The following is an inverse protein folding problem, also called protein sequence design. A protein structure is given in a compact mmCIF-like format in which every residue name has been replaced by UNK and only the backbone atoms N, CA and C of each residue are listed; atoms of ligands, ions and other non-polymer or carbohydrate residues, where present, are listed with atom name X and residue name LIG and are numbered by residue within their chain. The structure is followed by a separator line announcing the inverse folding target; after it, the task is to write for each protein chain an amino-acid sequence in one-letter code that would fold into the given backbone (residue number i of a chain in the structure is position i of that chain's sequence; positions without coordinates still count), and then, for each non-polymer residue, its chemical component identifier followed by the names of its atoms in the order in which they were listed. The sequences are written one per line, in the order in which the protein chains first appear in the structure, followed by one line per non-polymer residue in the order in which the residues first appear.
data_IF_943823309501
#
_entry.id   IF_943823309501
#
_cell.length_a   1.000
_cell.length_b   1.000
_cell.length_c   1.000
_cell.angle_alpha   90.00
_cell.angle_beta   90.00
_cell.angle_gamma   90.00
#
_symmetry.space_group_name_H-M   'P 1'
#
loop_
_entity.id
_entity.type
_entity.pdbx_description
1 polymer ?
#
# COMPACT_ATOMS: atom_id res chain seq x y z
N UNK A 1 5.36 -3.08 29.58
CA UNK A 1 5.42 -2.72 28.65
C UNK A 1 4.15 -2.72 27.90
N UNK A 2 3.89 -1.58 27.10
CA UNK A 2 2.64 -1.60 26.07
C UNK A 2 2.23 -3.02 25.63
N UNK A 3 1.39 -3.63 25.64
CA UNK A 3 0.49 -4.17 24.72
C UNK A 3 -0.28 -3.12 23.89
N UNK A 4 -0.29 -3.28 22.00
CA UNK A 4 -0.44 -2.87 20.90
C UNK A 4 -1.42 -3.85 20.02
N UNK A 5 -2.50 -3.53 19.60
CA UNK A 5 -3.77 -4.16 18.45
C UNK A 5 -3.38 -3.35 17.45
N UNK A 6 -2.93 -3.60 16.22
CA UNK A 6 -3.09 -3.43 15.10
C UNK A 6 -4.14 -3.80 14.53
N UNK A 7 -5.22 -3.16 13.95
CA UNK A 7 -6.44 -3.41 13.17
C UNK A 7 -6.25 -3.16 11.84
N UNK A 8 -6.06 -4.45 10.43
CA UNK A 8 -5.73 -4.02 9.35
C UNK A 8 -6.65 -4.47 8.27
N UNK A 9 -6.41 -3.87 7.08
CA UNK A 9 -7.40 -4.33 6.39
C UNK A 9 -6.95 -6.06 5.62
N UNK A 10 -5.66 -5.85 5.33
CA UNK A 10 -5.35 -6.98 5.04
C UNK A 10 -3.48 -7.25 5.78
N UNK A 11 -3.07 -7.88 5.89
CA UNK A 11 -1.68 -8.52 6.33
C UNK A 11 -0.74 -10.01 5.45
N UNK A 12 0.34 -10.26 6.05
CA UNK A 12 1.13 -11.54 5.64
C UNK A 12 -0.04 -12.54 5.62
N UNK A 13 -0.16 -13.40 4.83
CA UNK A 13 0.97 -13.67 3.69
C UNK A 13 0.60 -13.12 2.32
N UNK A 14 -0.17 -12.10 2.60
CA UNK A 14 -0.46 -11.30 0.77
C UNK A 14 0.08 -9.58 1.28
N UNK A 15 1.18 -10.13 0.08
CA UNK A 15 2.13 -9.32 -0.15
C UNK A 15 1.56 -8.14 -1.21
N UNK A 16 2.12 -6.83 -0.78
CA UNK A 16 1.73 -5.68 -0.97
C UNK A 16 2.61 -4.63 -0.01
N UNK A 17 2.47 -3.45 -0.56
CA UNK A 17 3.02 -2.18 0.12
C UNK A 17 2.53 -2.19 1.42
N UNK A 18 0.95 -2.12 1.69
CA UNK A 18 0.41 -1.83 3.02
C UNK A 18 0.96 -2.87 3.84
N UNK A 19 1.24 -4.35 3.61
CA UNK A 19 1.37 -5.48 4.03
C UNK A 19 3.35 -5.07 4.71
N UNK A 20 3.91 -4.86 3.87
CA UNK A 20 5.47 -4.53 3.97
C UNK A 20 5.66 -3.27 5.36
N UNK A 21 4.80 -2.52 4.70
CA UNK A 21 4.98 -1.17 5.76
C UNK A 21 4.11 -1.82 7.20
N UNK A 22 3.04 -2.66 7.49
CA UNK A 22 2.16 -2.99 8.28
C UNK A 22 3.50 -3.90 8.95
N UNK A 23 4.47 -5.11 8.62
CA UNK A 23 5.15 -5.66 8.21
C UNK A 23 7.20 -5.07 9.37
N UNK A 24 7.19 -3.79 8.67
CA UNK A 24 8.35 -3.62 9.39
C UNK A 24 7.91 -2.65 10.79
N UNK A 25 6.42 -1.88 10.61
CA UNK A 25 5.98 -0.99 12.03
C UNK A 25 6.42 -2.38 12.94
N UNK A 26 5.71 -3.44 13.23
CA UNK A 26 5.40 -4.24 13.90
C UNK A 26 6.46 -4.45 14.55
N UNK A 27 7.73 -5.50 13.54
CA UNK A 27 8.93 -5.47 13.78
C UNK A 27 9.89 -4.49 14.36
N UNK A 28 9.62 -2.93 14.14
CA UNK A 28 10.39 -2.47 14.69
C UNK A 28 9.86 -2.00 16.30
N UNK A 29 8.61 -2.12 16.53
CA UNK A 29 8.13 -2.40 18.17
C UNK A 29 8.16 -3.22 18.72
N UNK A 30 8.30 -4.40 18.18
CA UNK A 30 8.98 -5.49 19.06
C UNK A 30 10.54 -5.06 19.40
N UNK A 31 11.31 -4.72 18.24
CA UNK A 31 12.31 -4.27 18.64
C UNK A 31 12.75 -3.10 19.90
N UNK A 32 11.86 -2.45 19.49
CA UNK A 32 11.43 -1.42 20.91
C UNK A 32 11.30 -2.34 22.15
N UNK A 33 10.88 -3.37 22.22
CA UNK A 33 10.53 -4.16 23.66
C UNK A 33 9.28 -4.13 23.68
N UNK A 34 7.80 -3.57 22.69
CA UNK A 34 6.42 -3.87 23.10
C UNK A 34 6.10 -5.04 22.44
N UNK A 35 4.94 -5.79 23.26
CA UNK A 35 3.81 -6.40 22.36
C UNK A 35 3.15 -6.17 21.52
N UNK A 36 3.18 -6.46 20.35
CA UNK A 36 2.37 -6.06 19.07
C UNK A 36 1.96 -7.69 18.44
N UNK A 37 0.58 -7.12 17.92
CA UNK A 37 -0.09 -8.20 17.20
C UNK A 37 -0.55 -7.60 16.27
N UNK A 38 -1.02 -8.58 15.55
CA UNK A 38 -2.38 -7.80 14.42
C UNK A 38 -3.36 -8.18 14.54
N UNK A 39 -4.60 -7.86 13.68
CA UNK A 39 -5.73 -8.07 13.22
C UNK A 39 -6.21 -7.82 12.09
N UNK A 40 -6.80 -9.00 10.92
CA UNK A 40 -7.31 -8.57 10.01
C UNK A 40 -8.66 -8.43 9.79
N UNK A 41 -9.57 -7.76 8.70
CA UNK A 41 -10.85 -7.86 8.81
C UNK A 41 -11.22 -8.70 7.98
N UNK A 42 -12.54 -9.26 7.70
CA UNK A 42 -12.64 -10.01 6.62
C UNK A 42 -12.15 -10.10 5.11
N UNK A 43 -11.96 -8.43 4.79
CA UNK A 43 -11.52 -8.49 3.90
C UNK A 43 -9.83 -8.89 3.40
N UNK A 44 -8.97 -10.01 4.34
CA UNK A 44 -8.15 -10.51 3.91
C UNK A 44 -8.32 -11.81 3.16
N UNK A 45 -9.46 -11.78 3.25
CA UNK A 45 -10.17 -13.31 2.37
C UNK A 45 -10.98 -12.73 0.36
N UNK A 46 -10.89 -11.44 0.56
CA UNK A 46 -11.50 -11.65 -1.07
C UNK A 46 -11.32 -11.85 -1.98
N UNK A 47 -9.89 -12.50 -1.77
CA UNK A 47 -8.80 -13.03 -2.63
C UNK A 47 -9.00 -14.41 -2.79
N UNK A 48 -10.06 -15.42 -2.00
CA UNK A 48 -10.76 -16.83 -2.14
C UNK A 48 -9.97 -17.44 -1.56
N UNK A 49 -9.54 -17.90 -0.35
CA UNK A 49 -8.62 -18.22 0.66
C UNK A 49 -9.22 -17.87 1.89
N UNK A 50 -10.01 -18.93 2.93
CA UNK A 50 -10.16 -18.51 4.45
C UNK A 50 -9.02 -18.93 5.29
N UNK A 51 -8.49 -18.83 6.04
CA UNK A 51 -7.67 -19.31 6.79
C UNK A 51 -8.39 -20.67 7.63
N UNK A 52 -7.75 -21.35 7.77
CA UNK A 52 -7.97 -22.38 8.28
C UNK A 52 -8.00 -22.30 9.81
N UNK A 53 -7.79 -21.19 10.68
CA UNK A 53 -7.43 -21.21 12.20
C UNK A 53 -8.32 -19.46 12.28
N UNK A 54 -8.32 -18.88 13.75
CA UNK A 54 -8.72 -17.90 13.77
C UNK A 54 -7.29 -17.07 13.93
N UNK A 55 -6.03 -17.66 14.31
CA UNK A 55 -4.97 -17.20 14.44
C UNK A 55 -3.73 -17.75 13.35
N UNK A 56 -2.83 -17.00 13.24
CA UNK A 56 -1.78 -17.14 12.41
C UNK A 56 -0.65 -16.45 12.21
N UNK A 57 0.43 -17.43 12.30
CA UNK A 57 1.49 -16.87 12.60
C UNK A 57 2.46 -16.50 11.31
N UNK A 58 3.23 -15.55 10.89
CA UNK A 58 3.59 -15.44 9.79
C UNK A 58 4.97 -14.73 9.93
N UNK A 59 6.08 -15.03 9.64
CA UNK A 59 7.28 -14.03 9.95
C UNK A 59 7.37 -13.90 11.04
N UNK A 60 7.26 -14.38 11.48
CA UNK A 60 7.46 -14.98 13.45
C UNK A 60 6.34 -13.78 14.07
N UNK A 61 5.56 -12.66 13.32
CA UNK A 61 4.28 -12.02 13.80
C UNK A 61 2.86 -12.55 13.48
N UNK A 62 2.75 -12.65 14.86
CA UNK A 62 1.36 -13.26 15.26
C UNK A 62 0.10 -12.18 14.67
N UNK A 63 -0.70 -13.02 14.15
CA UNK A 63 -2.00 -12.00 13.27
C UNK A 63 -3.09 -12.67 14.46
N UNK A 64 -4.61 -12.48 14.56
CA UNK A 64 -5.61 -12.47 14.52
C UNK A 64 -6.48 -12.69 13.42
N UNK A 65 -7.37 -13.26 13.17
CA UNK A 65 -8.20 -13.44 11.75
C UNK A 65 -9.79 -13.37 11.87
N UNK A 66 -10.46 -12.36 11.18
CA UNK A 66 -11.74 -12.44 11.36
C UNK A 66 -12.12 -13.54 10.75
N UNK A 67 -12.63 -14.76 10.87
CA UNK A 67 -13.56 -15.56 9.80
C UNK A 67 -14.51 -15.39 9.33
N UNK A 68 -15.20 -14.57 8.82
CA UNK A 68 -16.59 -14.03 8.39
C UNK A 68 -16.69 -13.99 7.18
N UNK A 69 -17.38 -14.07 6.32
CA UNK A 69 -17.86 -13.06 5.22
C UNK A 69 -18.78 -12.43 5.33
N UNK A 70 -18.93 -11.44 4.93
CA UNK A 70 -19.51 -10.30 4.64
C UNK A 70 -20.23 -9.91 3.63
N UNK A 71 -21.67 -10.54 3.35
CA UNK A 71 -22.22 -10.94 1.67
C UNK A 71 -23.31 -9.60 2.34
N UNK A 72 -24.14 -9.47 1.36
CA UNK A 72 -25.02 -8.24 0.81
C UNK A 72 -25.26 -7.36 0.05
N UNK A 73 -25.62 -6.14 -0.47
CA UNK A 73 -25.92 -5.12 -1.19
C UNK A 73 -25.23 -4.19 -0.13
N UNK A 74 -24.39 -3.13 -1.14
CA UNK A 74 -23.24 -1.98 -0.60
C UNK A 74 -24.29 -1.19 1.01
N UNK A 75 -23.27 -0.66 1.47
CA UNK A 75 -23.72 -0.45 2.64
C UNK A 75 -24.18 -1.43 4.06
N UNK A 76 -25.10 -2.38 3.61
CA UNK A 76 -25.37 -3.16 4.26
C UNK A 76 -24.37 -4.10 4.67
N UNK A 77 -23.70 -4.57 3.46
CA UNK A 77 -22.11 -5.38 3.59
C UNK A 77 -21.11 -4.64 4.60
N UNK A 78 -20.66 -3.53 4.14
CA UNK A 78 -19.73 -2.90 5.04
C UNK A 78 -20.44 -2.58 6.29
N UNK A 79 -21.50 -2.17 7.07
CA UNK A 79 -22.21 -2.17 8.47
C UNK A 79 -21.61 -3.94 8.97
N UNK A 80 -21.95 -4.95 8.25
CA UNK A 80 -21.57 -6.38 8.40
C UNK A 80 -19.97 -6.33 9.25
N UNK A 81 -19.23 -5.67 8.14
CA UNK A 81 -18.12 -5.95 8.38
C UNK A 81 -17.34 -5.08 9.30
N UNK A 82 -17.90 -3.83 9.66
CA UNK A 82 -17.82 -3.07 11.05
C UNK A 82 -18.31 -3.81 11.72
N UNK A 83 -18.96 -4.38 12.23
CA UNK A 83 -19.84 -5.05 13.19
C UNK A 83 -19.19 -6.16 13.63
N UNK A 84 -18.57 -7.49 12.87
CA UNK A 84 -17.92 -8.34 13.04
C UNK A 84 -16.33 -8.17 13.19
N UNK A 85 -15.65 -7.16 12.76
CA UNK A 85 -14.40 -6.76 13.05
C UNK A 85 -14.56 -5.85 14.31
N UNK A 86 -15.98 -5.05 14.70
CA UNK A 86 -15.87 -4.23 16.00
C UNK A 86 -15.73 -5.88 16.94
N UNK A 87 -16.40 -7.03 17.33
CA UNK A 87 -16.89 -7.61 17.74
C UNK A 87 -15.71 -8.91 18.06
N UNK A 88 -14.95 -9.23 16.75
CA UNK A 88 -13.32 -9.82 16.80
C UNK A 88 -12.68 -8.80 17.92
N UNK A 89 -12.35 -7.43 17.59
CA UNK A 89 -11.58 -6.38 18.29
C UNK A 89 -11.82 -7.03 20.25
N UNK A 90 -12.92 -6.35 20.26
CA UNK A 90 -13.56 -6.86 21.90
C UNK A 90 -13.66 -8.54 22.40
N UNK A 91 -13.47 -9.53 21.64
CA UNK A 91 -13.02 -10.69 21.71
C UNK A 91 -11.45 -11.09 21.74
N UNK A 92 -11.06 -10.45 20.98
CA UNK A 92 -9.28 -10.48 21.10
C UNK A 92 -8.86 -9.85 22.41
N UNK A 93 -9.24 -8.84 22.73
CA UNK A 93 -8.91 -8.05 24.36
C UNK A 93 -9.39 -9.30 25.02
N UNK A 94 -10.70 -10.21 25.30
CA UNK A 94 -10.88 -10.99 26.87
C UNK A 94 -9.51 -11.90 26.53
N UNK A 95 -8.97 -12.49 25.31
CA UNK A 95 -8.18 -13.59 25.26
C UNK A 95 -6.59 -12.49 25.35
N UNK A 96 -6.24 -12.15 25.23
CA UNK A 96 -5.09 -11.31 25.03
C UNK A 96 -5.55 -9.48 25.62
N UNK A 97 -5.59 -9.37 26.58
CA UNK A 97 -5.66 -7.48 27.04
C UNK A 97 -4.28 -6.76 26.53
N UNK A 98 -5.10 -5.73 25.50
CA UNK A 98 -3.94 -5.16 24.99
C UNK A 98 -4.30 -3.46 25.61
N UNK A 99 -3.53 -2.55 25.87
CA UNK A 99 -3.18 -1.36 26.10
C UNK A 99 -3.73 -0.32 24.95
N UNK A 100 -3.41 -0.67 24.12
CA UNK A 100 -4.16 0.66 22.44
C UNK A 100 -4.68 -0.06 21.60
N UNK A 101 -5.44 0.18 21.36
CA UNK A 101 -6.27 0.69 19.40
C UNK A 101 -5.54 1.01 18.56
N UNK A 102 -4.31 0.41 17.45
CA UNK A 102 -4.07 1.03 16.71
C UNK A 102 -4.65 0.54 15.30
N UNK A 103 -5.94 1.50 14.75
CA UNK A 103 -6.40 1.10 13.26
C UNK A 103 -5.59 1.95 12.08
N UNK A 104 -5.47 0.90 11.31
CA UNK A 104 -4.58 1.41 10.14
C UNK A 104 -6.33 1.56 8.47
N UNK A 105 -6.08 2.73 7.91
CA UNK A 105 -7.25 2.78 6.75
C UNK A 105 -7.31 1.52 6.23
N UNK A 106 -8.48 1.38 5.70
CA UNK A 106 -9.72 2.43 5.20
C UNK A 106 -10.22 2.39 6.91
N UNK A 107 -10.69 3.46 6.54
CA UNK A 107 -11.98 3.96 7.20
C UNK A 107 -13.50 3.25 7.94
N UNK A 108 -13.34 1.98 7.43
CA UNK A 108 -14.19 1.06 7.76
C UNK A 108 -13.60 0.21 8.97
N UNK A 109 -12.28 0.03 8.91
CA UNK A 109 -10.91 -0.72 9.89
C UNK A 109 -11.33 0.72 11.16
N UNK A 110 -11.39 1.77 11.05
CA UNK A 110 -11.03 2.93 11.57
C UNK A 110 -12.10 2.79 12.64
N UNK A 111 -13.50 2.99 11.78
CA UNK A 111 -14.94 2.81 12.43
C UNK A 111 -15.09 1.76 13.64
N UNK A 112 -14.52 0.17 13.25
CA UNK A 112 -14.79 -0.56 13.71
C UNK A 112 -13.98 -0.58 15.11
N UNK A 113 -12.67 0.18 15.48
CA UNK A 113 -11.55 -0.09 16.16
C UNK A 113 -12.02 1.16 17.34
N UNK A 114 -12.59 2.37 16.59
CA UNK A 114 -13.30 3.38 17.15
C UNK A 114 -14.26 2.88 18.40
N UNK A 115 -15.13 2.84 17.58
CA UNK A 115 -15.91 1.51 18.11
C UNK A 115 -15.92 0.68 19.30
N UNK A 116 -14.29 -0.20 19.65
CA UNK A 116 -14.53 -0.80 20.10
C UNK A 116 -13.04 -0.46 21.14
N UNK A 117 -12.57 0.39 21.04
CA UNK A 117 -11.64 1.41 22.08
C UNK A 117 -13.08 2.18 22.64
N UNK A 118 -13.37 2.65 22.47
CA UNK A 118 -14.41 3.47 23.32
C UNK A 118 -15.44 2.52 24.26
N UNK A 119 -16.11 1.15 24.00
CA UNK A 119 -15.90 0.29 24.90
C UNK A 119 -15.41 -0.47 26.04
N UNK A 120 -14.54 -0.43 25.21
CA UNK A 120 -13.16 -0.77 26.17
C UNK A 120 -12.78 0.08 27.16
N UNK A 121 -12.91 1.57 26.94
CA UNK A 121 -12.16 2.68 27.40
C UNK A 121 -10.63 2.84 27.22
N UNK A 122 -10.00 2.04 25.66
CA UNK A 122 -8.79 2.01 25.65
C UNK A 122 -8.60 3.55 24.25
N UNK A 123 -7.50 4.13 24.72
CA UNK A 123 -6.63 4.76 23.82
C UNK A 123 -6.84 4.13 22.53
N UNK A 124 -7.05 5.04 21.30
CA UNK A 124 -7.35 5.19 20.02
C UNK A 124 -6.29 5.66 19.16
N UNK A 125 -5.86 4.99 18.45
CA UNK A 125 -4.84 5.23 17.15
C UNK A 125 -5.42 4.90 15.54
N UNK A 126 -5.17 6.06 14.84
CA UNK A 126 -5.53 6.08 13.62
C UNK A 126 -4.65 6.64 12.38
N UNK A 127 -4.38 5.47 11.83
CA UNK A 127 -3.04 5.69 10.31
C UNK A 127 -3.94 5.75 9.30
N UNK A 128 -3.43 6.96 8.43
CA UNK A 128 -4.15 6.83 7.16
C UNK A 128 -2.89 6.78 6.32
N UNK A 129 -3.01 5.69 5.52
CA UNK A 129 -1.97 5.94 3.85
C UNK A 129 -2.03 6.18 2.81
N UNK A 130 -3.79 6.64 3.05
CA UNK A 130 -3.71 7.43 1.43
C UNK A 130 -5.51 7.83 2.20
N UNK A 131 -6.09 8.76 1.35
CA UNK A 131 -7.75 9.02 1.53
C UNK A 131 -8.25 7.85 0.28
N UNK A 132 -9.52 6.99 1.11
CA UNK A 132 -9.68 6.01 0.19
C UNK A 132 -10.76 6.67 -0.55
N UNK A 133 -11.46 7.95 -0.19
CA UNK A 133 -12.18 8.49 -1.82
C UNK A 133 -11.21 9.02 -2.93
N UNK A 134 -9.84 9.40 -2.73
CA UNK A 134 -9.28 9.80 -3.68
C UNK A 134 -8.64 8.05 -3.91
N UNK A 135 -8.06 7.38 -3.73
CA UNK A 135 -8.23 6.09 -3.89
C UNK A 135 -8.76 5.62 -5.14
N UNK A 136 -9.87 5.58 -4.68
CA UNK A 136 -11.12 5.14 -5.70
C UNK A 136 -11.40 6.26 -6.85
N UNK A 137 -11.18 7.22 -7.03
CA UNK A 137 -10.51 7.90 -7.92
C UNK A 137 -9.55 7.59 -8.71
N UNK A 138 -8.43 7.18 -7.88
CA UNK A 138 -7.32 7.31 -9.08
C UNK A 138 -7.12 5.86 -9.38
N UNK A 139 -7.95 4.94 -8.99
CA UNK A 139 -8.09 2.99 -9.62
C UNK A 139 -9.32 3.16 -10.16
N UNK A 140 -9.36 4.32 -11.05
CA UNK A 140 -11.04 4.77 -11.34
C UNK A 140 -12.50 3.98 -11.26
N UNK A 141 -13.09 3.44 -10.23
CA UNK A 141 -13.94 3.26 -9.23
C UNK A 141 -14.55 3.83 -8.82
N UNK A 142 -14.19 5.33 -8.46
CA UNK A 142 -15.03 6.70 -8.03
C UNK A 142 -14.79 7.84 -9.15
N UNK A 143 -15.77 8.87 -8.50
CA UNK A 143 -15.31 10.17 -9.74
C UNK A 143 -15.10 11.36 -8.42
N UNK A 144 -14.34 12.15 -8.30
CA UNK A 144 -14.19 13.47 -7.59
C UNK A 144 -15.87 14.16 -7.21
N UNK A 145 -15.98 14.41 -6.02
CA UNK A 145 -17.11 14.95 -5.66
C UNK A 145 -18.95 14.45 -6.02
N UNK A 146 -18.59 12.63 -6.35
CA UNK A 146 -19.54 12.05 -6.50
C UNK A 146 -20.58 11.86 -5.14
N UNK A 147 -21.37 11.10 -4.50
CA UNK A 147 -22.10 10.82 -3.30
C UNK A 147 -21.28 9.76 -2.84
N UNK A 148 -20.69 8.78 -3.17
CA UNK A 148 -20.17 7.76 -2.84
C UNK A 148 -18.68 8.50 -2.34
N UNK A 149 -17.43 9.32 -3.02
CA UNK A 149 -16.66 9.89 -2.80
C UNK A 149 -17.27 11.20 -1.09
N UNK A 150 -17.81 11.72 -1.11
CA UNK A 150 -18.19 12.67 -0.05
C UNK A 150 -18.65 11.58 1.00
N UNK A 151 -19.46 10.19 1.18
CA UNK A 151 -19.73 9.31 2.39
C UNK A 151 -18.42 9.20 2.61
N UNK A 152 -17.44 8.37 2.01
CA UNK A 152 -16.18 8.21 2.02
C UNK A 152 -15.21 8.87 3.00
N UNK A 153 -15.74 10.44 2.37
CA UNK A 153 -14.92 11.11 3.42
C UNK A 153 -15.33 11.77 4.49
N UNK A 154 -16.34 11.58 4.23
CA UNK A 154 -17.58 11.94 5.62
C UNK A 154 -17.21 10.80 6.72
N UNK A 155 -17.36 10.09 6.33
CA UNK A 155 -16.23 8.45 7.08
C UNK A 155 -15.31 8.15 7.61
N UNK A 156 -14.55 8.70 6.73
CA UNK A 156 -12.84 9.28 7.19
C UNK A 156 -12.52 10.14 8.48
N UNK A 157 -13.23 11.26 8.05
CA UNK A 157 -13.38 12.71 8.57
C UNK A 157 -14.46 11.95 10.17
N UNK A 158 -14.84 10.86 10.44
CA UNK A 158 -15.80 10.74 11.50
C UNK A 158 -14.89 9.53 12.33
N UNK A 159 -13.62 9.18 11.78
CA UNK A 159 -12.85 8.16 12.62
C UNK A 159 -12.08 8.94 12.36
N UNK A 160 -11.16 10.06 12.00
CA UNK A 160 -10.41 11.38 12.44
C UNK A 160 -10.80 12.10 13.76
N UNK A 161 -11.77 12.00 13.68
CA UNK A 161 -12.92 13.03 14.98
C UNK A 161 -12.45 12.14 16.00
N UNK A 162 -12.69 10.91 16.24
CA UNK A 162 -12.69 10.34 17.20
C UNK A 162 -11.81 9.69 17.97
N UNK A 163 -10.66 9.19 16.44
CA UNK A 163 -8.97 8.83 17.44
C UNK A 163 -8.20 10.14 18.67
N UNK A 164 -8.05 9.62 19.00
CA UNK A 164 -7.00 10.11 20.26
C UNK A 164 -5.79 11.15 19.47
N UNK A 165 -4.83 10.09 18.98
CA UNK A 165 -4.04 10.40 17.80
C UNK A 165 -3.95 10.17 16.30
N UNK A 166 -3.72 10.56 15.66
CA UNK A 166 -3.70 9.97 14.05
C UNK A 166 -2.45 10.33 13.59
N UNK A 167 -2.14 9.33 13.47
CA UNK A 167 -1.01 9.28 12.26
C UNK A 167 -0.87 9.50 10.57
N UNK A 168 -0.18 9.80 10.14
CA UNK A 168 -0.13 9.79 8.53
C UNK A 168 1.31 9.39 8.04
N UNK A 169 1.53 9.13 6.31
CA UNK A 169 2.74 8.58 6.02
C UNK A 169 3.42 10.12 5.68
N UNK A 170 2.84 11.75 5.54
CA UNK A 170 3.26 12.33 4.56
C UNK A 170 2.94 13.69 5.54
N UNK A 171 3.23 15.35 4.98
CA UNK A 171 2.98 16.69 5.11
C UNK A 171 1.75 16.73 4.14
N UNK A 172 1.29 15.95 3.03
CA UNK A 172 0.50 16.10 2.19
C UNK A 172 -0.99 16.00 2.71
N UNK A 173 -0.73 14.30 3.41
CA UNK A 173 -2.25 14.26 3.79
C UNK A 173 -2.11 14.82 5.42
N UNK A 174 -1.30 15.80 6.15
CA UNK A 174 -1.59 15.61 7.34
C UNK A 174 -2.10 17.53 6.87
N UNK A 175 -1.40 17.76 6.01
CA UNK A 175 -2.31 19.15 5.63
C UNK A 175 -3.44 19.20 5.07
N UNK A 176 -3.73 18.28 4.67
CA UNK A 176 -5.46 18.03 3.82
C UNK A 176 -5.94 18.24 5.02
N UNK A 177 -5.81 17.35 5.90
CA UNK A 177 -6.59 17.17 7.43
C UNK A 177 -6.27 18.20 8.23
N UNK A 178 -5.80 19.45 8.27
CA UNK A 178 -5.64 20.27 9.09
C UNK A 178 -6.75 21.48 8.08
N UNK A 179 -6.56 21.84 7.04
CA UNK A 179 -7.45 22.01 5.86
C UNK A 179 -8.82 21.58 5.89
N UNK A 180 -8.85 20.62 6.28
CA UNK A 180 -10.49 19.61 6.70
C UNK A 180 -11.28 20.47 8.13
N UNK A 181 -10.39 21.17 9.03
CA UNK A 181 -10.32 21.79 10.15
C UNK A 181 -10.21 21.02 11.10
N UNK A 182 -9.56 19.21 11.33
CA UNK A 182 -8.83 18.84 12.78
C UNK A 182 -7.58 19.67 13.03
N UNK A 183 -7.35 19.47 14.45
CA UNK A 183 -5.91 19.92 14.93
C UNK A 183 -4.65 19.63 14.77
N UNK A 184 -3.94 20.12 14.42
CA UNK A 184 -2.77 20.07 14.01
C UNK A 184 -1.90 19.11 15.16
N UNK A 185 -2.22 19.64 16.67
CA UNK A 185 -1.19 18.54 17.42
C UNK A 185 -2.01 17.07 17.89
N UNK A 186 -3.05 16.75 16.84
CA UNK A 186 -3.45 15.84 17.02
C UNK A 186 -3.02 14.85 16.17
N UNK A 187 -2.22 15.39 15.27
CA UNK A 187 -1.69 14.92 13.58
C UNK A 187 -0.30 14.92 14.01
N UNK A 188 0.45 13.48 13.28
CA UNK A 188 1.49 13.52 13.30
C UNK A 188 1.95 12.52 12.23
N UNK A 189 3.41 12.77 11.40
CA UNK A 189 4.06 11.89 10.37
C UNK A 189 4.44 11.10 11.04
N UNK A 190 4.24 9.83 10.16
CA UNK A 190 4.78 8.25 10.32
C UNK A 190 4.99 8.18 9.02
N UNK A 191 5.87 8.66 8.22
CA UNK A 191 6.82 8.61 7.10
C UNK A 191 6.66 7.25 6.47
N UNK A 192 6.84 6.61 5.09
CA UNK A 192 7.17 5.60 4.72
C UNK A 192 8.68 5.94 4.44
N UNK A 193 9.42 4.50 4.79
CA UNK A 193 10.77 4.13 5.13
C UNK A 193 11.08 2.77 4.23
N UNK A 194 12.34 2.60 4.02
CA UNK A 194 12.82 1.14 3.06
C UNK A 194 13.94 0.44 4.25
N UNK A 195 13.73 -0.72 3.95
CA UNK A 195 14.29 -1.20 5.28
C UNK A 195 15.98 -1.80 4.54
N UNK A 196 16.97 -1.11 4.74
CA UNK A 196 18.01 -1.19 4.10
C UNK A 196 18.99 -2.20 4.09
N UNK A 197 18.88 -3.57 5.04
CA UNK A 197 18.94 -4.82 5.55
C UNK A 197 19.11 -5.21 4.28
N UNK A 198 17.31 -5.33 3.73
CA UNK A 198 16.90 -5.92 2.30
C UNK A 198 17.55 -5.09 1.14
N UNK A 199 17.25 -3.66 1.26
CA UNK A 199 17.74 -3.14 -0.41
C UNK A 199 18.85 -2.24 0.36
N UNK A 200 19.41 -2.14 0.78
CA UNK A 200 21.02 -1.04 1.10
C UNK A 200 22.00 -1.59 0.42
N UNK A 201 22.07 -2.89 -0.13
CA UNK A 201 23.52 -2.89 -0.87
C UNK A 201 23.11 -3.94 -1.91
N UNK A 202 22.93 -2.72 -2.96
CA UNK A 202 22.29 -3.82 -4.60
C UNK A 202 23.11 -4.71 -5.07
N UNK A 203 22.89 -5.46 -5.49
CA UNK A 203 23.69 -6.96 -6.14
C UNK A 203 24.23 -6.25 -7.09
N UNK A 204 25.32 -7.03 -7.88
CA UNK A 204 25.58 -6.14 -9.43
C UNK A 204 24.60 -6.56 -10.40
N UNK A 205 25.01 -5.78 -11.59
CA UNK A 205 24.06 -6.53 -12.85
C UNK A 205 23.94 -7.72 -12.84
N UNK A 206 22.84 -8.57 -12.97
CA UNK A 206 22.37 -9.95 -13.24
C UNK A 206 22.74 -9.79 -15.13
N UNK A 207 23.79 -10.28 -15.37
CA UNK A 207 24.11 -10.28 -16.80
C UNK A 207 23.68 -11.36 -17.63
N UNK A 208 23.11 -12.49 -17.15
CA UNK A 208 22.52 -13.55 -17.50
C UNK A 208 21.09 -13.02 -17.79
N UNK A 209 20.66 -12.51 -16.77
CA UNK A 209 18.95 -11.90 -17.34
C UNK A 209 18.85 -10.95 -18.17
N UNK A 210 20.33 -9.98 -18.04
CA UNK A 210 20.26 -9.34 -18.89
C UNK A 210 20.55 -9.92 -20.61
N UNK A 211 21.10 -10.91 -20.79
CA UNK A 211 21.29 -11.33 -22.23
C UNK A 211 20.04 -12.12 -22.16
N UNK A 212 19.30 -12.84 -21.13
CA UNK A 212 17.83 -13.01 -21.51
C UNK A 212 16.83 -12.43 -21.92
N UNK A 213 17.04 -11.36 -21.65
CA UNK A 213 16.24 -10.40 -21.69
C UNK A 213 16.56 -9.26 -23.11
N UNK A 214 17.32 -9.39 -23.53
CA UNK A 214 17.77 -8.32 -24.68
C UNK A 214 18.56 -7.33 -24.13
N UNK A 215 18.66 -7.12 -23.19
CA UNK A 215 19.65 -6.07 -22.44
C UNK A 215 21.10 -5.98 -22.13
N UNK A 216 22.11 -6.66 -22.53
CA UNK A 216 23.40 -6.44 -22.47
C UNK A 216 24.17 -5.33 -22.98
N UNK A 217 24.11 -4.93 -22.32
CA UNK A 217 25.18 -3.14 -22.86
C UNK A 217 24.24 -2.09 -23.39
N UNK A 218 22.89 -2.12 -22.72
CA UNK A 218 21.87 -0.98 -23.05
C UNK A 218 22.07 -0.43 -21.61
N UNK A 219 21.48 0.68 -21.59
CA UNK A 219 20.59 1.80 -20.77
C UNK A 219 19.42 1.71 -20.67
N UNK A 220 19.01 1.23 -19.96
CA UNK A 220 18.26 0.44 -19.20
C UNK A 220 17.06 1.66 -18.26
N UNK A 221 15.93 2.36 -18.60
CA UNK A 221 14.93 2.69 -17.54
C UNK A 221 14.09 1.91 -17.53
N UNK A 222 13.66 1.98 -15.91
CA UNK A 222 12.73 0.72 -15.22
C UNK A 222 11.70 1.27 -14.60
N UNK A 223 10.83 0.10 -14.51
CA UNK A 223 9.22 0.86 -13.60
C UNK A 223 9.15 -1.08 -13.26
N UNK A 224 9.16 -1.06 -11.86
CA UNK A 224 8.96 -1.80 -10.78
C UNK A 224 7.79 -1.95 -10.15
N UNK A 225 6.90 -2.18 -10.51
CA UNK A 225 5.54 -2.18 -10.05
C UNK A 225 4.25 -2.32 -10.14
N UNK A 226 2.73 -1.98 -9.76
CA UNK A 226 1.93 -2.36 -10.16
C UNK A 226 1.18 -1.22 -11.01
N UNK A 227 0.71 -1.76 -12.26
CA UNK A 227 0.10 -1.00 -13.33
C UNK A 227 -1.16 -0.01 -12.93
N UNK A 228 -0.95 0.65 -12.73
CA UNK A 228 -2.60 1.55 -12.19
C UNK A 228 -2.64 2.94 -13.09
N UNK A 229 -3.71 3.52 -13.38
CA UNK A 229 -3.44 4.37 -14.31
C UNK A 229 -2.74 5.76 -14.06
N UNK A 230 -2.98 5.93 -12.36
CA UNK A 230 -2.24 6.81 -11.89
C UNK A 230 -0.44 7.38 -12.10
N UNK A 231 -0.01 5.62 -12.08
CA UNK A 231 1.08 5.48 -12.27
C UNK A 231 1.75 6.22 -13.31
N UNK A 232 0.99 6.54 -14.78
CA UNK A 232 1.82 7.46 -15.79
C UNK A 232 2.65 6.56 -16.72
N UNK A 233 2.16 5.09 -16.75
CA UNK A 233 3.24 4.30 -17.53
C UNK A 233 2.81 4.27 -18.78
N UNK A 234 1.63 4.63 -19.26
CA UNK A 234 1.47 5.19 -20.42
C UNK A 234 2.01 6.24 -21.29
N UNK A 235 2.32 7.31 -20.45
CA UNK A 235 2.91 8.54 -20.66
C UNK A 235 4.57 8.00 -20.88
N UNK A 236 5.31 7.12 -20.03
CA UNK A 236 6.48 6.89 -20.12
C UNK A 236 6.50 6.08 -21.33
N UNK A 237 5.84 5.58 -21.69
CA UNK A 237 5.64 4.59 -23.62
C UNK A 237 6.08 5.55 -24.35
N UNK A 238 4.93 6.52 -24.12
CA UNK A 238 4.89 7.09 -25.23
C UNK A 238 6.13 8.05 -25.15
N UNK A 239 6.72 8.42 -24.09
CA UNK A 239 8.02 9.07 -23.95
C UNK A 239 9.02 8.38 -24.56
N UNK A 240 9.22 6.81 -24.82
CA UNK A 240 10.02 6.51 -25.23
C UNK A 240 10.51 6.59 -26.81
N UNK A 241 9.49 6.89 -27.60
CA UNK A 241 9.41 7.44 -29.01
C UNK A 241 9.84 8.16 -29.44
N UNK A 242 10.26 9.74 -28.33
CA UNK A 242 10.70 10.77 -28.41
C UNK A 242 12.34 10.91 -27.48
N UNK A 243 12.70 10.06 -27.33
CA UNK A 243 13.89 9.65 -27.09
C UNK A 243 15.02 10.16 -27.45
N UNK A 244 15.80 11.41 -27.49
CA UNK A 244 17.01 11.44 -27.98
C UNK A 244 18.23 11.74 -27.88
N UNK A 245 19.58 11.80 -28.58
CA UNK A 245 20.97 12.19 -28.04
C UNK A 245 21.31 10.56 -27.51
N UNK A 246 22.46 10.77 -26.36
CA UNK A 246 22.65 10.08 -25.97
C UNK A 246 21.55 8.79 -25.30
N UNK A 247 20.44 9.11 -24.90
CA UNK A 247 19.32 8.34 -25.13
C UNK A 247 18.78 7.60 -26.13
N UNK A 248 18.73 7.57 -27.57
CA UNK A 248 17.69 7.65 -28.29
C UNK A 248 17.92 5.56 -28.16
N UNK A 249 19.19 5.37 -27.71
CA UNK A 249 19.16 3.70 -27.69
C UNK A 249 18.71 3.17 -26.50
N UNK A 250 17.61 3.85 -25.54
CA UNK A 250 17.49 3.50 -24.14
C UNK A 250 16.72 2.54 -23.94
N UNK A 251 16.13 1.51 -23.22
CA UNK A 251 15.22 0.16 -23.62
C UNK A 251 14.46 0.48 -21.76
N UNK A 252 13.25 0.76 -22.73
CA UNK A 252 12.55 0.49 -20.84
C UNK A 252 11.76 -0.91 -20.19
N UNK A 253 11.85 -1.61 -19.25
CA UNK A 253 11.67 -2.56 -18.93
C UNK A 253 10.87 -2.42 -17.34
N UNK A 254 9.73 -2.97 -18.04
CA UNK A 254 8.51 -2.71 -17.43
C UNK A 254 8.25 -4.22 -15.84
N UNK A 255 8.47 -4.34 -15.05
CA UNK A 255 8.12 -5.37 -14.23
C UNK A 255 7.18 -4.90 -13.29
N UNK A 256 6.18 -6.29 -13.27
CA UNK A 256 4.85 -6.16 -12.65
C UNK A 256 3.76 -6.54 -13.24
N UNK A 257 2.37 -5.85 -12.90
CA UNK A 257 0.95 -6.30 -13.68
C UNK A 257 0.47 -5.34 -12.85
N UNK A 258 -1.17 -4.84 -13.66
CA UNK A 258 -2.33 -4.59 -13.00
C UNK A 258 -3.00 -4.19 -14.11
N UNK A 259 -4.34 -3.65 -13.66
CA UNK A 259 -5.40 -3.34 -14.72
C UNK A 259 -5.18 -3.11 -16.01
N UNK A 260 -4.00 -2.05 -16.26
CA UNK A 260 -3.86 -1.45 -17.48
C UNK A 260 -2.78 -2.37 -17.98
N UNK A 261 -1.91 -3.67 -17.38
CA UNK A 261 -1.50 -4.00 -18.22
C UNK A 261 -1.68 -4.60 -19.94
N UNK A 262 -3.10 -5.01 -20.00
CA UNK A 262 -3.40 -5.05 -21.23
C UNK A 262 -3.51 -3.71 -22.36
N UNK A 263 -4.19 -2.42 -21.78
CA UNK A 263 -3.27 -1.73 -22.56
C UNK A 263 -2.34 -1.16 -22.82
N UNK A 264 -1.42 -1.51 -21.89
CA UNK A 264 -0.33 -0.24 -22.21
C UNK A 264 0.31 -1.66 -22.83
N UNK A 265 0.64 -2.69 -23.06
CA UNK A 265 0.86 -4.10 -23.74
C UNK A 265 0.35 -3.41 -25.33
N UNK A 266 -0.75 -3.14 -25.87
CA UNK A 266 -1.18 -2.75 -27.29
C UNK A 266 -0.98 -1.17 -27.55
N UNK A 267 -0.65 -0.18 -26.26
CA UNK A 267 0.32 0.95 -26.59
C UNK A 267 1.49 0.64 -27.33
N UNK A 268 2.35 -0.09 -26.14
CA UNK A 268 3.96 -0.04 -26.88
C UNK A 268 4.21 -1.02 -28.23
N UNK A 269 3.31 -2.12 -28.49
CA UNK A 269 2.89 -2.79 -29.94
C UNK A 269 3.11 -1.59 -30.76
N UNK A 270 2.27 -0.72 -30.71
CA UNK A 270 2.42 0.25 -31.75
C UNK A 270 3.06 1.60 -31.85
N UNK A 271 3.86 1.24 -30.65
CA UNK A 271 4.86 2.83 -30.45
C UNK A 271 6.31 2.34 -31.33
N UNK A 272 6.60 3.20 -32.52
CA UNK A 272 7.70 3.25 -33.01
C UNK A 272 9.20 3.08 -32.07
N UNK A 273 9.22 2.51 -30.77
CA UNK A 273 10.09 2.40 -29.92
C UNK A 273 9.51 0.84 -29.53
N UNK A 274 8.62 0.17 -30.18
CA UNK A 274 7.93 -1.20 -29.75
C UNK A 274 9.41 -2.39 -29.36
N UNK A 275 10.42 -2.40 -30.15
CA UNK A 275 11.42 -3.32 -30.06
C UNK A 275 12.15 -2.69 -28.79
N UNK A 276 11.88 -1.45 -28.32
CA UNK A 276 12.70 -1.30 -27.37
C UNK A 276 12.36 -1.47 -25.66
N UNK A 277 10.97 -1.80 -25.68
CA UNK A 277 9.49 -1.73 -24.79
C UNK A 277 9.79 -3.42 -24.15
N UNK A 278 9.76 -3.59 -22.83
CA UNK A 278 10.21 -5.08 -22.44
C UNK A 278 8.67 -5.01 -20.78
N UNK A 279 8.08 -6.00 -21.63
CA UNK A 279 7.24 -6.19 -20.36
C UNK A 279 7.56 -8.02 -19.63
N UNK A 280 8.22 -7.92 -18.70
CA UNK A 280 8.43 -8.96 -17.75
C UNK A 280 7.06 -9.97 -17.10
N UNK A 281 6.11 -8.80 -16.72
CA UNK A 281 5.03 -9.39 -16.30
C UNK A 281 5.60 -9.41 -14.46
N UNK A 282 4.81 -9.89 -13.48
CA UNK A 282 4.54 -10.02 -12.04
C UNK A 282 5.80 -11.07 -12.05
N UNK A 283 6.94 -10.77 -10.90
CA UNK A 283 7.82 -11.25 -10.38
C UNK A 283 7.68 -11.62 -8.94
N UNK A 284 8.15 -13.32 -8.59
CA UNK A 284 8.67 -13.35 -6.83
C UNK A 284 8.92 -11.96 -6.01
N UNK A 285 8.51 -11.82 -5.07
CA UNK A 285 9.35 -10.75 -4.06
C UNK A 285 10.86 -11.13 -4.17
N UNK A 286 11.36 -11.93 -3.77
CA UNK A 286 12.42 -12.23 -3.48
C UNK A 286 13.36 -12.27 -5.00
N UNK A 287 12.59 -12.35 -6.14
CA UNK A 287 13.68 -12.20 -7.27
C UNK A 287 13.65 -10.60 -7.90
N UNK A 288 12.90 -9.89 -6.95
CA UNK A 288 12.60 -8.52 -7.21
C UNK A 288 14.24 -7.92 -7.60
N UNK A 289 14.87 -7.91 -7.12
CA UNK A 289 16.15 -7.38 -6.94
C UNK A 289 17.51 -7.61 -8.13
N UNK A 290 17.14 -9.20 -8.39
CA UNK A 290 17.44 -9.19 -10.11
C UNK A 290 17.03 -8.20 -11.27
N UNK A 291 16.43 -7.71 -10.92
CA UNK A 291 15.77 -6.87 -12.14
C UNK A 291 15.74 -5.52 -11.75
N UNK A 292 15.99 -5.25 -10.15
CA UNK A 292 16.20 -3.69 -9.79
C UNK A 292 18.39 -3.83 -11.01
N UNK A 293 18.94 -4.54 -10.75
CA UNK A 293 20.46 -4.43 -10.78
C UNK A 293 20.46 -4.38 -12.86
N UNK A 294 19.23 -4.44 -13.74
CA UNK A 294 19.70 -4.16 -14.38
C UNK A 294 19.17 -2.90 -15.14
N UNK A 295 18.48 -2.31 -14.13
CA UNK A 295 17.92 -0.82 -14.42
C UNK A 295 18.40 0.43 -14.11
N UNK A 296 19.23 1.10 -14.78
CA UNK A 296 20.11 2.37 -14.62
C UNK A 296 19.66 3.60 -14.12
N UNK A 297 17.75 4.08 -14.49
CA UNK A 297 17.33 4.91 -14.03
C UNK A 297 15.81 4.23 -14.00
N UNK A 298 15.32 4.32 -12.60
CA UNK A 298 13.79 4.14 -12.49
C UNK A 298 12.88 5.40 -12.38
N UNK A 299 12.19 5.38 -13.30
CA UNK A 299 10.96 6.37 -13.69
C UNK A 299 9.61 6.08 -12.84
N UNK A 300 9.40 7.15 -12.45
CA UNK A 300 8.30 6.83 -12.02
C UNK A 300 7.24 8.19 -12.33
N UNK A 301 6.54 8.08 -13.34
CA UNK A 301 5.69 9.57 -14.22
C UNK A 301 4.48 9.94 -13.48
N UNK A 302 4.50 9.39 -12.02
CA UNK A 302 2.66 9.54 -11.72
C UNK A 302 1.96 10.39 -12.07
N UNK A 303 1.07 10.73 -12.79
CA UNK A 303 0.17 11.71 -13.02
C UNK A 303 -0.52 12.51 -11.93
N UNK A 304 -0.51 13.52 -12.50
CA UNK A 304 -1.33 14.81 -11.38
C UNK A 304 -2.62 14.88 -11.12
N UNK A 305 -2.86 13.68 -9.72
CA UNK A 305 -3.78 14.29 -8.96
C UNK A 305 -4.02 13.90 -7.62
N UNK A 306 -5.13 14.33 -6.71
CA UNK A 306 -5.00 14.14 -5.16
C UNK A 306 -4.62 12.74 -4.43
N UNK A 307 -4.36 11.66 -5.31
CA UNK A 307 -4.26 10.58 -4.47
C UNK A 307 -2.58 10.64 -4.95
N UNK A 308 -2.12 11.02 -5.73
CA UNK A 308 -0.19 11.18 -5.85
C UNK A 308 0.19 12.44 -5.27
N UNK A 309 -0.44 13.51 -5.30
CA UNK A 309 -0.22 15.03 -4.72
C UNK A 309 -0.17 14.59 -3.32
N UNK A 310 -1.00 14.28 -2.77
CA UNK A 310 -1.18 13.79 -1.09
C UNK A 310 -0.31 12.95 -0.28
N UNK A 311 0.17 11.65 -1.73
CA UNK A 311 0.71 10.41 -0.85
C UNK A 311 2.08 10.95 -1.45
N UNK A 312 3.16 9.90 -0.24
CA UNK A 312 4.45 9.71 -0.90
C UNK A 312 4.41 7.99 -1.09
N UNK A 313 4.78 7.66 -2.17
CA UNK A 313 5.17 6.32 -2.53
C UNK A 313 6.22 5.38 -1.96
N UNK A 314 6.59 3.96 -1.44
CA UNK A 314 7.57 3.21 -1.47
C UNK A 314 8.40 3.15 -2.38
N UNK A 315 7.77 2.90 -3.57
CA UNK A 315 8.85 2.53 -4.80
C UNK A 315 10.49 3.46 -5.17
N UNK A 316 10.17 5.11 -4.52
CA UNK A 316 11.17 5.97 -4.91
C UNK A 316 12.42 5.54 -3.83
N UNK A 317 11.78 4.74 -2.98
CA UNK A 317 12.60 5.05 -1.39
C UNK A 317 13.42 3.62 -1.64
N UNK A 318 12.69 2.50 -2.18
CA UNK A 318 13.23 1.44 -2.87
C UNK A 318 14.26 1.64 -3.53
N UNK A 319 14.06 2.34 -4.78
CA UNK A 319 14.99 2.58 -5.55
C UNK A 319 16.30 3.90 -5.06
N UNK A 320 16.14 4.60 -4.64
CA UNK A 320 17.49 5.22 -3.68
C UNK A 320 18.03 4.23 -2.79
N UNK A 321 17.84 3.49 -2.16
CA UNK A 321 18.55 2.56 -1.40
C UNK A 321 19.11 1.71 -2.09
N UNK A 322 18.96 1.66 -3.50
CA UNK A 322 19.62 0.43 -4.31
C UNK A 322 20.80 1.52 -5.43
N UNK A 323 20.86 2.92 -4.96
CA UNK A 323 22.03 3.62 -5.20
C UNK A 323 21.17 4.48 -6.67
#
# INVERSE_FOLDING_TARGET
MPRILHVLDHSLPLHSGYTFRTRAILKSQIGAGWEVRGLTGVRQYQHGQMPDAPQEEAEGLYFYRTPQHASGPSGLREWREIRALEQRIIQVHREWPFDIVHAHSPALNGLAAARAAAKLGLPFVYEIRAFWEDAAVGNGTGSEGSLKYRLTRALENHVVARADKVAVICEGLRSDLVTRGFEPAKIFVSPNGVDMEMFGSPPPRDEALAAELGLTGKDVIGYIGSFYDYEGLDDLIAAMAHLQGAAKDAHLLLVGGGPLEKALRVQAEASPAADRIHFVGRVPHDEVERYYSLVDVLAYPRKRMRLTDLGTPLKPLEAMAQG
#
